data_IF_469446780996
#
_entry.id   IF_469446780996
#
_cell.length_a   1.000
_cell.length_b   1.000
_cell.length_c   1.000
_cell.angle_alpha   90.00
_cell.angle_beta   90.00
_cell.angle_gamma   90.00
#
_symmetry.space_group_name_H-M   'P 1'
#
loop_
_entity.id
_entity.type
_entity.pdbx_description
1 polymer ?
#
# COMPACT_ATOMS: atom_id res chain seq x y z
N UNK A 1 2.17 -18.51 -22.36
CA UNK A 1 1.00 -18.06 -21.68
C UNK A 1 0.19 -19.06 -21.90
N UNK A 2 -0.21 -20.28 -20.90
CA UNK A 2 -1.67 -21.05 -21.48
C UNK A 2 -2.48 -20.93 -20.12
N UNK A 3 -4.03 -20.53 -20.24
CA UNK A 3 -4.97 -20.60 -19.84
C UNK A 3 -5.31 -18.80 -19.80
N UNK A 4 -6.45 -18.85 -20.49
CA UNK A 4 -6.78 -17.09 -20.67
C UNK A 4 -7.59 -16.08 -20.01
N UNK A 5 -6.54 -16.04 -19.00
CA UNK A 5 -6.96 -15.30 -18.02
C UNK A 5 -5.97 -13.26 -18.34
N UNK A 6 -6.84 -12.91 -19.58
CA UNK A 6 -6.20 -11.93 -19.91
C UNK A 6 -6.11 -11.07 -18.63
N UNK A 7 -7.28 -10.48 -17.55
CA UNK A 7 -6.55 -9.82 -16.66
C UNK A 7 -5.42 -10.34 -15.38
N UNK A 8 -5.25 -11.57 -15.52
CA UNK A 8 -3.82 -11.93 -14.48
C UNK A 8 -2.86 -11.42 -15.17
N UNK A 9 -2.87 -12.06 -16.71
CA UNK A 9 -1.73 -11.45 -17.72
C UNK A 9 -1.37 -10.28 -17.72
N UNK A 10 -2.47 -9.05 -17.85
CA UNK A 10 -2.25 -7.74 -17.77
C UNK A 10 -1.82 -7.13 -16.81
N UNK A 11 -2.24 -7.88 -15.35
CA UNK A 11 -1.92 -7.05 -14.20
C UNK A 11 -0.34 -7.41 -13.96
N UNK A 12 0.11 -8.37 -13.89
CA UNK A 12 1.43 -8.97 -13.63
C UNK A 12 2.48 -8.51 -14.83
N UNK A 13 2.28 -7.95 -16.15
CA UNK A 13 2.85 -7.41 -16.72
C UNK A 13 3.31 -5.97 -16.68
N UNK A 14 2.12 -5.08 -15.86
CA UNK A 14 2.32 -3.72 -15.60
C UNK A 14 2.94 -3.63 -13.66
N UNK A 15 2.69 -4.78 -13.20
CA UNK A 15 4.07 -5.39 -12.25
C UNK A 15 5.15 -5.32 -12.76
N UNK A 16 5.21 -6.04 -13.78
CA UNK A 16 6.62 -6.38 -14.01
C UNK A 16 7.34 -5.13 -14.42
N UNK A 17 6.52 -4.26 -15.18
CA UNK A 17 6.97 -3.07 -16.08
C UNK A 17 7.19 -1.94 -14.75
N UNK A 18 6.59 -1.66 -13.93
CA UNK A 18 6.54 -1.46 -12.92
C UNK A 18 7.97 -1.15 -11.91
N UNK A 19 8.27 -2.92 -11.48
CA UNK A 19 9.74 -3.46 -11.02
C UNK A 19 10.67 -3.26 -11.91
N UNK A 20 11.10 -3.27 -13.65
CA UNK A 20 11.76 -3.00 -14.31
C UNK A 20 12.24 -1.66 -14.11
N UNK A 21 11.21 -0.67 -14.03
CA UNK A 21 11.13 0.70 -14.18
C UNK A 21 12.16 1.06 -13.04
N UNK A 22 11.66 0.66 -11.76
CA UNK A 22 12.46 0.92 -10.41
C UNK A 22 13.76 0.41 -10.03
N UNK A 23 13.95 -0.73 -11.08
CA UNK A 23 15.36 -1.22 -11.28
C UNK A 23 16.03 -0.68 -11.74
N UNK A 24 15.87 0.24 -12.98
CA UNK A 24 16.10 1.06 -14.00
C UNK A 24 16.54 2.00 -13.07
N UNK A 25 15.74 2.83 -13.15
CA UNK A 25 15.72 4.22 -12.03
C UNK A 25 16.98 3.96 -10.54
N UNK A 26 16.99 2.85 -9.91
CA UNK A 26 17.40 2.54 -9.09
C UNK A 26 19.13 1.99 -9.40
N UNK A 27 19.16 1.61 -10.94
CA UNK A 27 20.65 1.07 -11.25
C UNK A 27 20.90 -0.09 -10.94
N UNK A 28 20.30 -0.86 -10.14
CA UNK A 28 20.21 -2.08 -9.52
C UNK A 28 19.11 -2.99 -9.07
N UNK A 29 19.18 -4.14 -8.94
CA UNK A 29 17.65 -5.57 -8.61
C UNK A 29 17.05 -4.67 -7.31
N UNK A 30 16.02 -4.75 -7.18
CA UNK A 30 15.03 -4.53 -6.22
C UNK A 30 15.47 -5.49 -5.05
N UNK A 31 15.43 -5.10 -3.93
CA UNK A 31 15.27 -6.41 -3.00
C UNK A 31 13.73 -6.37 -2.46
N UNK A 32 13.53 -7.60 -1.90
CA UNK A 32 12.06 -7.84 -1.58
C UNK A 32 11.42 -7.06 -0.51
N UNK A 33 11.60 -6.08 -0.09
CA UNK A 33 10.99 -4.93 0.36
C UNK A 33 10.44 -4.16 -0.30
N UNK A 34 11.31 -3.43 -1.33
CA UNK A 34 10.88 -2.97 -2.40
C UNK A 34 10.31 -3.97 -3.19
N UNK A 35 9.98 -4.49 -3.88
CA UNK A 35 9.60 -5.27 -4.53
C UNK A 35 7.61 -4.97 -3.65
N UNK A 36 7.39 -5.40 -2.38
CA UNK A 36 6.28 -5.18 -1.82
C UNK A 36 5.86 -4.11 -1.89
N UNK A 37 7.14 -2.95 -1.96
CA UNK A 37 6.44 -1.36 -1.94
C UNK A 37 6.25 -1.01 -3.31
N UNK A 38 6.31 -1.94 -4.39
CA UNK A 38 6.03 -2.08 -5.91
C UNK A 38 4.98 -2.44 -6.04
N UNK A 39 3.91 -3.81 -5.36
CA UNK A 39 2.79 -4.21 -5.19
C UNK A 39 1.92 -3.29 -4.70
N UNK A 40 2.46 -2.78 -3.41
CA UNK A 40 1.79 -2.14 -2.89
C UNK A 40 0.91 -0.38 -3.70
N UNK A 41 2.39 0.05 -4.23
CA UNK A 41 2.23 1.26 -5.08
C UNK A 41 1.09 0.60 -6.23
N UNK A 42 1.24 -0.11 -6.76
CA UNK A 42 0.54 -0.68 -7.75
C UNK A 42 -1.27 -1.19 -7.26
N UNK A 43 -1.57 -1.25 -6.01
CA UNK A 43 -2.82 -1.39 -5.03
C UNK A 43 -3.30 -0.20 -5.25
N UNK A 44 -2.23 1.32 -4.78
CA UNK A 44 -2.76 2.25 -4.32
C UNK A 44 -3.25 3.15 -6.48
N UNK A 45 -2.52 2.84 -7.10
CA UNK A 45 -3.41 3.33 -8.22
C UNK A 45 -3.93 3.05 -9.09
N UNK A 46 -4.32 1.77 -8.26
CA UNK A 46 -5.65 1.17 -8.73
C UNK A 46 -7.21 1.25 -8.08
N UNK A 47 -7.15 1.59 -6.64
CA UNK A 47 -7.54 2.13 -6.09
C UNK A 47 -7.92 3.85 -6.48
N UNK A 48 -6.78 4.70 -7.00
CA UNK A 48 -7.32 6.04 -7.38
C UNK A 48 -8.08 6.08 -8.71
N UNK A 49 -7.85 5.03 -8.96
CA UNK A 49 -8.83 4.84 -10.82
C UNK A 49 -10.29 4.31 -10.61
N UNK A 50 -10.10 3.02 -9.26
CA UNK A 50 -11.20 3.01 -9.02
C UNK A 50 -12.54 4.19 -8.74
N UNK A 51 -11.60 5.35 -7.41
CA UNK A 51 -12.36 6.58 -7.18
C UNK A 51 -12.60 7.06 -8.54
N UNK A 52 -11.58 7.28 -9.37
CA UNK A 52 -12.19 8.31 -10.37
C UNK A 52 -13.24 7.21 -11.68
N UNK A 53 -13.05 6.18 -11.62
CA UNK A 53 -14.27 5.27 -12.19
C UNK A 53 -15.46 5.43 -12.04
N UNK A 54 -15.48 5.06 -10.60
CA UNK A 54 -17.05 5.90 -9.78
C UNK A 54 -17.55 6.95 -9.56
N UNK A 55 -16.27 7.75 -9.49
CA UNK A 55 -17.11 9.69 -9.94
C UNK A 55 -17.58 9.06 -11.46
N UNK A 56 -16.93 8.59 -12.57
CA UNK A 56 -17.50 9.19 -13.56
C UNK A 56 -18.70 7.95 -13.95
N UNK A 57 -19.12 7.20 -13.38
CA UNK A 57 -20.39 6.02 -13.51
C UNK A 57 -19.83 4.97 -14.47
N UNK A 58 -18.64 4.47 -14.35
CA UNK A 58 -18.08 3.58 -14.94
C UNK A 58 -17.84 2.24 -14.00
N UNK A 59 -19.16 1.75 -13.50
CA UNK A 59 -18.59 0.42 -12.69
C UNK A 59 -18.33 -0.64 -13.14
N UNK A 60 -18.35 -0.71 -14.37
CA UNK A 60 -17.85 -1.94 -15.75
C UNK A 60 -15.98 -1.78 -14.61
N UNK A 61 -15.46 -0.65 -15.04
CA UNK A 61 -14.18 -0.58 -15.17
C UNK A 61 -13.85 -0.86 -13.77
N UNK A 62 -14.96 -0.05 -12.71
CA UNK A 62 -13.93 0.00 -11.29
C UNK A 62 -14.16 -1.65 -10.48
N UNK A 63 -14.87 -2.16 -11.19
CA UNK A 63 -15.18 -3.55 -10.50
C UNK A 63 -13.99 -4.60 -11.60
N UNK A 64 -13.59 -3.94 -12.61
CA UNK A 64 -12.23 -4.41 -13.09
C UNK A 64 -10.86 -4.31 -12.22
N UNK A 65 -11.01 -3.29 -11.68
CA UNK A 65 -9.56 -2.57 -10.86
C UNK A 65 -9.72 -3.12 -9.90
N UNK A 66 -11.36 -3.62 -8.97
CA UNK A 66 -11.22 -4.21 -7.53
C UNK A 66 -10.69 -5.38 -8.11
N UNK A 67 -11.12 -6.06 -8.57
CA UNK A 67 -10.33 -8.26 -9.16
C UNK A 67 -9.04 -8.04 -9.56
N UNK A 68 -8.54 -6.70 -10.09
CA UNK A 68 -6.95 -6.64 -10.21
C UNK A 68 -6.12 -6.67 -8.78
N UNK A 69 -6.99 -5.75 -7.88
CA UNK A 69 -6.81 -5.47 -6.41
C UNK A 69 -6.30 -6.83 -5.82
N UNK A 70 -7.41 -7.65 -5.78
CA UNK A 70 -7.31 -8.61 -5.20
C UNK A 70 -6.72 -9.68 -5.66
N UNK A 71 -5.98 -9.44 -6.74
CA UNK A 71 -4.76 -10.58 -7.46
C UNK A 71 -3.46 -10.18 -6.90
N UNK A 72 -3.61 -8.72 -6.66
CA UNK A 72 -2.22 -8.76 -6.63
C UNK A 72 -1.84 -8.68 -5.12
N UNK A 73 -3.09 -8.77 -3.74
CA UNK A 73 -3.39 -8.95 -2.64
C UNK A 73 -2.74 -10.47 -2.16
N UNK A 74 -2.75 -11.13 -2.91
CA UNK A 74 -1.89 -12.39 -2.86
C UNK A 74 -1.01 -12.99 -2.89
N UNK A 75 -0.14 -11.80 -3.41
CA UNK A 75 1.35 -11.70 -3.43
C UNK A 75 2.25 -10.83 -2.50
N UNK A 76 0.94 -9.52 -1.58
CA UNK A 76 1.31 -9.38 -0.14
C UNK A 76 1.10 -10.41 1.06
N UNK A 77 2.03 -9.95 2.38
CA UNK A 77 1.25 -10.47 3.53
C UNK A 77 0.08 -9.79 3.81
N UNK A 78 -0.86 -10.43 4.41
CA UNK A 78 -1.91 -9.96 4.98
C UNK A 78 -2.10 -8.84 5.40
N UNK A 79 -2.78 -7.52 4.48
CA UNK A 79 -2.25 -6.38 4.89
C UNK A 79 -3.47 -5.89 5.76
N UNK A 80 -2.98 -5.00 7.11
CA UNK A 80 -3.61 -4.46 8.11
C UNK A 80 -4.44 -3.59 7.69
N UNK A 81 -5.82 -3.47 8.02
CA UNK A 81 -7.26 -2.77 8.14
C UNK A 81 -6.32 -1.42 8.61
N UNK A 82 -7.42 -0.52 8.05
CA UNK A 82 -7.23 0.92 8.68
C UNK A 82 -7.48 0.81 10.04
N UNK A 83 -8.65 0.13 10.75
CA UNK A 83 -8.58 0.24 12.63
C UNK A 83 -7.43 -0.61 12.79
N UNK A 84 -6.49 -1.46 12.61
CA UNK A 84 -5.70 -2.23 12.99
C UNK A 84 -4.74 -1.87 12.80
N UNK A 85 -4.47 -0.59 12.10
CA UNK A 85 -3.14 0.29 12.01
C UNK A 85 -3.50 1.62 13.08
N UNK A 86 -4.80 1.71 13.05
CA UNK A 86 -5.00 2.19 14.09
C UNK A 86 -4.78 2.18 15.69
N UNK A 87 -5.19 0.95 16.04
CA UNK A 87 -4.63 0.46 17.41
C UNK A 87 -2.50 0.16 17.08
N UNK A 88 -2.63 0.08 16.50
CA UNK A 88 -0.64 -0.12 16.06
C UNK A 88 0.09 1.45 16.83
N UNK A 89 -0.84 2.26 15.84
CA UNK A 89 -0.16 3.58 16.34
C UNK A 89 -0.60 4.13 17.36
N UNK A 90 -1.94 3.85 18.24
CA UNK A 90 -2.13 3.73 19.83
C UNK A 90 -0.99 3.53 20.41
N UNK A 91 -0.96 2.26 20.28
CA UNK A 91 0.29 1.10 21.08
C UNK A 91 1.61 2.00 21.17
N UNK A 92 2.12 2.17 19.59
CA UNK A 92 3.54 2.84 19.32
C UNK A 92 3.50 4.28 19.99
N UNK A 93 2.01 5.18 20.20
CA UNK A 93 2.34 6.58 21.06
C UNK A 93 2.64 6.47 22.64
N UNK A 94 1.74 5.25 23.07
CA UNK A 94 2.12 5.24 24.22
C UNK A 94 3.51 4.46 24.80
N UNK A 95 3.96 3.74 23.64
CA UNK A 95 5.32 3.43 23.98
C UNK A 95 6.38 4.58 23.77
N UNK A 96 6.15 5.37 22.90
CA UNK A 96 6.84 6.57 22.43
C UNK A 96 6.98 7.72 23.36
N UNK A 97 6.10 7.74 24.25
CA UNK A 97 5.35 8.46 25.00
C UNK A 97 5.09 9.98 24.24
N UNK A 98 5.13 9.83 22.95
CA UNK A 98 4.87 10.77 21.86
C UNK A 98 3.58 11.51 22.30
N UNK A 99 3.77 13.16 22.66
CA UNK A 99 2.72 14.17 22.07
C UNK A 99 2.38 15.39 21.68
N UNK A 100 3.23 15.61 21.00
CA UNK A 100 3.55 16.43 19.77
C UNK A 100 4.08 16.56 18.36
N UNK A 101 3.42 16.73 17.55
CA UNK A 101 3.64 16.58 15.86
C UNK A 101 5.45 16.92 16.03
N UNK A 102 6.12 16.69 16.49
CA UNK A 102 8.08 16.63 16.40
C UNK A 102 7.97 15.34 16.98
N UNK A 103 7.31 14.71 17.35
CA UNK A 103 7.25 13.33 17.66
C UNK A 103 6.58 12.14 16.93
N UNK A 104 6.29 12.82 15.42
CA UNK A 104 5.93 11.89 14.51
C UNK A 104 6.83 11.22 13.86
N UNK A 105 8.03 11.63 14.10
CA UNK A 105 8.77 10.45 13.58
C UNK A 105 9.27 9.54 14.18
N UNK A 106 9.11 9.84 15.56
CA UNK A 106 9.48 8.33 16.68
C UNK A 106 8.57 7.74 16.45
N UNK A 107 7.23 7.92 16.37
CA UNK A 107 5.54 7.44 16.39
C UNK A 107 5.91 6.05 14.90
N UNK A 108 6.22 7.08 13.36
CA UNK A 108 6.28 6.33 12.12
C UNK A 108 7.39 5.67 12.29
N UNK A 109 8.52 5.34 13.18
CA UNK A 109 9.54 4.48 13.04
C UNK A 109 8.74 3.25 13.92
N UNK A 110 8.89 3.33 15.22
CA UNK A 110 7.83 2.50 15.74
C UNK A 110 6.78 1.38 15.20
N UNK A 111 5.68 2.40 14.30
CA UNK A 111 4.38 2.19 14.19
C UNK A 111 5.25 0.95 12.31
N UNK A 112 6.01 1.52 11.77
CA UNK A 112 6.79 1.13 10.61
C UNK A 112 7.16 -0.26 10.73
N UNK A 113 7.94 -0.30 12.03
CA UNK A 113 8.76 -1.53 12.28
C UNK A 113 7.34 -2.97 12.99
N UNK A 114 6.59 -2.40 13.95
CA UNK A 114 5.13 -3.59 14.36
C UNK A 114 4.47 -3.56 12.92
N UNK A 115 3.96 -2.55 11.91
CA UNK A 115 3.43 -2.94 10.34
C UNK A 115 4.17 -3.73 9.72
N UNK A 116 5.62 -4.33 9.62
CA UNK A 116 6.26 -4.86 9.08
C UNK A 116 5.98 -4.88 7.56
N UNK A 117 6.24 -3.92 6.73
CA UNK A 117 5.05 -3.84 5.51
C UNK A 117 3.33 -4.76 4.84
N UNK A 118 2.92 -4.32 6.33
CA UNK A 118 1.82 -5.41 6.29
C UNK A 118 0.72 -4.28 5.94
N UNK A 119 1.16 -2.22 6.05
CA UNK A 119 0.54 -1.60 6.16
C UNK A 119 1.50 -0.32 4.56
N UNK A 120 0.27 0.36 4.69
CA UNK A 120 1.09 1.78 3.38
C UNK A 120 1.33 2.86 4.47
N UNK A 121 2.17 2.96 3.98
CA UNK A 121 3.45 4.67 4.22
C UNK A 121 2.39 5.82 4.70
N UNK A 122 1.79 5.36 3.84
CA UNK A 122 0.72 7.11 3.43
C UNK A 122 -0.66 6.62 4.70
N UNK A 123 -0.79 5.87 4.60
CA UNK A 123 -2.08 5.36 5.42
C UNK A 123 -1.52 5.39 7.07
N UNK A 124 0.04 4.85 7.43
CA UNK A 124 0.02 4.88 8.77
C UNK A 124 0.47 6.47 8.68
N UNK A 125 0.70 7.21 8.12
CA UNK A 125 1.19 8.71 8.39
C UNK A 125 -0.31 9.86 8.62
N UNK A 126 -1.19 9.56 7.62
CA UNK A 126 -2.72 9.37 8.25
C UNK A 126 -3.18 9.69 9.12
N UNK A 127 -2.71 8.10 9.98
CA UNK A 127 -3.78 7.69 11.08
C UNK A 127 -2.67 8.33 12.03
N UNK A 128 -1.12 8.26 11.84
CA UNK A 128 -0.73 9.04 12.71
C UNK A 128 -1.25 10.37 12.85
N UNK A 129 -0.57 11.35 12.15
CA UNK A 129 -1.22 12.67 12.23
C UNK A 129 -2.82 12.82 12.87
N UNK A 130 -3.95 11.70 12.61
CA UNK A 130 -5.20 11.92 12.85
C UNK A 130 -4.75 11.65 14.51
N UNK A 131 -4.10 11.33 15.02
CA UNK A 131 -3.87 10.61 16.44
C UNK A 131 -3.24 11.80 17.25
N UNK A 132 -1.59 12.50 16.69
CA UNK A 132 -0.96 13.63 17.29
C UNK A 132 -1.27 15.06 16.87
N UNK A 133 -2.22 15.08 16.00
CA UNK A 133 -2.91 16.48 15.59
C UNK A 133 -4.37 17.17 15.52
N UNK A 134 -4.91 17.09 16.46
CA UNK A 134 -6.27 17.94 16.06
C UNK A 134 -6.99 18.45 15.31
#
# INVERSE_FOLDING_TARGET
MKSGEPLKTGCLRMLIAEVQKREIDKKSPLDEGEILKAISSQIKQRNDSIEAFLKGNRQDLADKEKSEIEFLKVYLPTQLTESEVMVIVVDAIKETGATQAQDMGKVMKAVLAKAGGRADGKMINECVRRKLQP
#
